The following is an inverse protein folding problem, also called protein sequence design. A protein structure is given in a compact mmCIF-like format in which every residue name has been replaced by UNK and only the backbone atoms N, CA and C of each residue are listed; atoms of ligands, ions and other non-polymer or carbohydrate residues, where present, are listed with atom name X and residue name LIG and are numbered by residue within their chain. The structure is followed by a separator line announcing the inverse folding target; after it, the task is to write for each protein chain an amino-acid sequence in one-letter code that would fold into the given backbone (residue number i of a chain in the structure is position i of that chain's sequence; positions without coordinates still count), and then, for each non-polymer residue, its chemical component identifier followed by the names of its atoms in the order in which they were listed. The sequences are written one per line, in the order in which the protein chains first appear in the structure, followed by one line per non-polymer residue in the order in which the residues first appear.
data_IF_973882437076
#
_entry.id   IF_973882437076
#
_cell.length_a   1.000
_cell.length_b   1.000
_cell.length_c   1.000
_cell.angle_alpha   90.00
_cell.angle_beta   90.00
_cell.angle_gamma   90.00
#
_symmetry.space_group_name_H-M   'P 1'
#
loop_
_entity.id
_entity.type
_entity.pdbx_description
1 polymer ?
#
# COMPACT_ATOMS: atom_id res chain seq x y z
N UNK A 1 14.48 11.27 41.91
CA UNK A 1 14.10 12.52 40.48
C UNK A 1 14.03 12.03 39.41
N UNK A 2 12.58 11.28 39.11
CA UNK A 2 11.99 10.48 38.52
C UNK A 2 11.68 11.37 37.00
N UNK A 3 12.44 11.25 36.26
CA UNK A 3 12.23 12.00 34.48
C UNK A 3 11.30 11.14 33.92
N UNK A 4 9.73 11.15 33.86
CA UNK A 4 9.29 10.83 32.93
C UNK A 4 9.15 10.84 31.74
N UNK A 5 9.82 11.35 31.04
CA UNK A 5 9.98 12.03 29.91
C UNK A 5 9.69 11.21 28.57
N UNK A 6 8.28 11.33 27.98
CA UNK A 6 8.23 10.95 26.13
C UNK A 6 7.87 9.67 25.89
N UNK A 7 6.57 9.27 26.60
CA UNK A 7 6.18 8.46 25.02
C UNK A 7 4.93 8.95 24.22
N UNK A 8 4.06 9.88 24.94
CA UNK A 8 2.79 10.27 24.41
C UNK A 8 2.43 10.74 23.55
N UNK A 9 3.91 11.45 22.47
CA UNK A 9 3.33 11.86 21.48
C UNK A 9 3.92 11.01 19.73
N UNK A 10 4.84 10.05 20.41
CA UNK A 10 5.02 9.52 19.13
C UNK A 10 3.83 7.97 18.75
N UNK A 11 3.05 7.53 19.51
CA UNK A 11 1.72 6.66 19.48
C UNK A 11 0.72 7.46 18.61
N UNK A 12 0.93 8.76 18.77
CA UNK A 12 -0.19 9.76 18.60
C UNK A 12 -0.81 9.60 16.87
N UNK A 13 0.55 9.59 16.31
CA UNK A 13 0.58 10.10 15.14
C UNK A 13 0.31 8.79 14.50
N UNK A 14 0.50 7.52 15.07
CA UNK A 14 0.09 6.52 14.08
C UNK A 14 -1.27 5.74 14.69
N UNK A 15 -1.78 6.45 15.68
CA UNK A 15 -3.47 6.23 15.73
C UNK A 15 -4.28 7.22 14.62
N UNK A 16 -3.47 8.58 14.70
CA UNK A 16 -3.90 9.22 13.84
C UNK A 16 -3.91 8.81 12.45
N UNK A 17 -2.89 8.26 12.16
CA UNK A 17 -2.62 8.15 10.78
C UNK A 17 -3.73 6.82 10.03
N UNK A 18 -4.04 5.69 11.06
CA UNK A 18 -4.60 4.65 11.05
C UNK A 18 -6.08 5.15 11.29
N UNK A 19 -6.66 6.11 12.15
CA UNK A 19 -7.30 7.12 11.79
C UNK A 19 -8.26 7.72 10.99
N UNK A 20 -7.47 8.20 10.02
CA UNK A 20 -7.33 9.00 9.04
C UNK A 20 -7.35 7.81 8.11
N UNK A 21 -6.65 6.85 7.81
CA UNK A 21 -6.81 5.43 6.94
C UNK A 21 -8.11 5.12 7.22
N UNK A 22 -8.38 4.48 7.92
CA UNK A 22 -10.02 3.72 8.74
C UNK A 22 -10.85 5.31 8.15
N UNK A 23 -10.96 5.92 8.34
CA UNK A 23 -12.05 6.74 8.24
C UNK A 23 -12.73 7.17 6.68
N UNK A 24 -11.13 6.49 5.89
CA UNK A 24 -11.45 6.34 4.45
C UNK A 24 -11.96 5.49 4.26
N UNK A 25 -12.63 4.10 5.13
CA UNK A 25 -12.71 2.77 4.79
C UNK A 25 -14.05 2.73 5.68
N UNK A 26 -14.83 3.48 5.74
CA UNK A 26 -16.71 4.07 6.19
C UNK A 26 -17.06 3.99 4.68
N UNK A 27 -16.35 4.00 3.52
CA UNK A 27 -16.88 4.43 2.06
C UNK A 27 -15.85 2.62 1.91
N UNK A 28 -17.18 2.20 0.86
CA UNK A 28 -16.56 0.72 0.21
C UNK A 28 -14.92 0.96 -0.23
N UNK A 29 -14.07 0.08 0.20
CA UNK A 29 -12.66 0.21 -0.92
C UNK A 29 -12.57 1.55 -2.15
N UNK A 30 -13.96 0.89 -2.67
CA UNK A 30 -14.29 1.56 -4.19
C UNK A 30 -14.33 2.75 -3.84
N UNK A 31 -14.83 3.60 -2.69
CA UNK A 31 -14.21 5.00 -2.63
C UNK A 31 -12.81 5.68 -2.49
N UNK A 32 -12.36 4.77 -1.79
CA UNK A 32 -10.52 4.80 -2.02
C UNK A 32 -10.12 4.68 -3.20
N UNK A 33 -10.29 6.19 -4.08
CA UNK A 33 -9.61 6.72 -5.17
C UNK A 33 -8.74 6.87 -4.94
N UNK A 34 -6.94 6.44 -5.32
CA UNK A 34 -5.93 6.86 -5.47
C UNK A 34 -6.15 7.75 -6.63
N UNK A 35 -6.61 8.75 -6.58
CA UNK A 35 -6.63 10.14 -6.68
C UNK A 35 -7.17 10.04 -8.32
N UNK A 36 -8.51 10.48 -8.83
CA UNK A 36 -9.15 10.84 -10.01
C UNK A 36 -8.40 12.21 -10.00
N UNK A 37 -7.50 12.28 -11.13
CA UNK A 37 -6.99 13.47 -12.02
C UNK A 37 -6.26 14.52 -11.43
N UNK A 38 -4.94 14.50 -10.41
CA UNK A 38 -4.16 15.38 -10.27
C UNK A 38 -3.47 15.73 -11.33
N UNK A 39 -3.71 17.00 -11.42
CA UNK A 39 -2.44 17.82 -12.58
C UNK A 39 -1.29 17.14 -12.37
N UNK A 40 -0.68 17.37 -11.09
CA UNK A 40 0.76 16.97 -10.46
C UNK A 40 0.54 16.04 -9.83
N UNK A 41 1.26 14.41 -10.11
CA UNK A 41 1.11 13.30 -9.66
C UNK A 41 2.30 13.43 -8.68
N UNK A 42 3.49 14.10 -8.59
CA UNK A 42 4.12 14.85 -7.32
C UNK A 42 3.55 15.51 -6.26
N UNK A 43 2.71 16.20 -6.15
CA UNK A 43 2.03 17.08 -4.87
C UNK A 43 1.41 16.25 -4.65
N UNK A 44 0.52 15.11 -4.89
CA UNK A 44 -0.36 14.36 -4.37
C UNK A 44 0.41 13.17 -3.70
N UNK A 45 1.41 12.60 -4.41
CA UNK A 45 2.10 11.87 -3.45
C UNK A 45 2.64 12.49 -2.49
N UNK A 46 3.41 13.80 -2.57
CA UNK A 46 4.08 14.50 -1.56
C UNK A 46 2.78 14.64 -0.09
N UNK A 47 1.38 14.86 -0.82
CA UNK A 47 0.08 14.84 0.98
C UNK A 47 0.27 13.71 0.81
N UNK A 48 -0.04 12.71 0.35
CA UNK A 48 0.35 11.31 0.78
C UNK A 48 0.79 10.86 1.67
N UNK A 49 2.80 11.54 1.75
CA UNK A 49 3.63 10.96 2.30
C UNK A 49 3.65 11.76 3.01
N UNK A 50 2.87 12.88 3.57
CA UNK A 50 2.95 14.33 4.61
C UNK A 50 2.85 13.34 5.98
N UNK A 51 1.82 12.59 6.20
CA UNK A 51 1.48 11.84 6.85
C UNK A 51 2.79 10.89 7.81
N UNK A 52 3.28 10.17 6.72
CA UNK A 52 4.51 8.74 6.86
C UNK A 52 5.88 9.63 7.00
N UNK A 53 5.82 11.15 6.70
CA UNK A 53 7.31 11.87 6.73
C UNK A 53 7.95 11.06 8.02
N UNK A 54 7.68 10.82 9.31
CA UNK A 54 8.11 10.20 10.41
C UNK A 54 9.27 9.51 10.43
N UNK A 55 8.50 8.48 9.41
CA UNK A 55 9.25 7.03 9.30
C UNK A 55 10.19 7.09 7.84
N UNK A 56 9.71 7.81 6.57
CA UNK A 56 10.79 8.02 5.90
C UNK A 56 12.12 9.15 6.36
N UNK A 57 11.98 9.62 7.17
CA UNK A 57 12.47 10.46 7.52
C UNK A 57 13.69 10.08 8.77
N UNK A 58 13.05 8.68 8.99
CA UNK A 58 13.80 7.73 9.98
C UNK A 58 13.81 8.19 11.37
N UNK A 59 12.46 8.83 11.94
CA UNK A 59 12.57 9.58 13.23
C UNK A 59 11.42 9.02 14.16
N UNK A 60 10.65 7.81 13.55
CA UNK A 60 9.90 6.90 14.19
C UNK A 60 9.87 5.89 14.36
N UNK A 61 9.45 5.00 15.32
CA UNK A 61 9.68 3.80 15.98
C UNK A 61 9.19 2.60 14.71
N UNK A 62 9.63 1.78 14.19
CA UNK A 62 8.71 0.94 13.45
C UNK A 62 7.15 0.30 13.98
N UNK A 63 6.49 0.69 12.99
CA UNK A 63 4.98 0.49 13.43
C UNK A 63 4.33 -0.20 12.19
N UNK A 64 3.65 -1.88 12.98
CA UNK A 64 2.77 -2.50 11.71
C UNK A 64 1.59 -2.65 12.56
N UNK A 65 0.10 -2.25 11.95
CA UNK A 65 -1.07 -2.02 12.48
C UNK A 65 -1.85 -3.08 10.80
N UNK A 66 -3.10 -4.07 11.52
CA UNK A 66 -3.29 -4.75 10.71
C UNK A 66 -5.07 -4.30 11.30
N UNK A 67 -5.78 -4.41 10.43
CA UNK A 67 -7.61 -3.52 10.89
C UNK A 67 -8.12 -4.71 9.48
N UNK A 68 -9.73 -5.44 9.72
CA UNK A 68 -10.13 -6.19 9.20
C UNK A 68 -11.34 -6.18 9.31
N UNK A 69 -12.42 -5.79 8.36
CA UNK A 69 -13.71 -6.03 8.54
C UNK A 69 -14.36 -6.75 7.72
N UNK A 70 -15.89 -7.31 8.15
CA UNK A 70 -16.19 -8.93 7.11
C UNK A 70 -15.80 -10.16 7.74
N UNK A 71 -16.07 -10.92 6.76
CA UNK A 71 -15.28 -12.41 7.05
C UNK A 71 -14.52 -12.96 6.71
N UNK A 72 -14.16 -14.14 6.95
CA UNK A 72 -12.82 -14.97 6.58
C UNK A 72 -11.97 -14.44 5.80
N UNK A 73 -11.47 -12.77 6.67
CA UNK A 73 -10.12 -12.33 6.11
C UNK A 73 -8.83 -12.47 6.92
N UNK A 74 -7.90 -12.47 5.81
CA UNK A 74 -6.31 -12.79 6.98
C UNK A 74 -5.57 -12.11 6.14
N UNK A 75 -4.70 -11.44 7.23
CA UNK A 75 -3.31 -10.46 6.50
C UNK A 75 -2.10 -11.17 7.73
N UNK A 76 -1.15 -11.07 6.37
CA UNK A 76 0.40 -11.27 7.19
C UNK A 76 1.25 -10.20 7.06
N UNK A 77 2.05 -9.34 8.01
CA UNK A 77 2.73 -8.11 7.97
C UNK A 77 4.25 -8.67 8.65
N UNK A 78 5.15 -8.64 7.90
CA UNK A 78 6.64 -8.70 8.75
C UNK A 78 7.04 -7.61 8.33
N UNK A 79 7.97 -7.11 9.10
CA UNK A 79 8.93 -5.81 8.81
C UNK A 79 10.22 -5.85 9.56
N UNK A 80 11.42 -5.90 8.91
CA UNK A 80 12.49 -6.03 8.99
C UNK A 80 13.27 -4.82 9.08
N UNK A 81 14.31 -4.31 9.84
CA UNK A 81 14.42 -3.14 10.20
C UNK A 81 14.02 -1.45 10.71
N UNK A 82 14.79 -0.37 10.67
CA UNK A 82 14.19 0.74 11.46
C UNK A 82 13.53 1.54 10.96
N UNK A 83 12.20 2.18 11.92
CA UNK A 83 11.65 3.08 11.34
C UNK A 83 11.01 3.11 10.20
N UNK A 84 10.19 1.82 9.84
CA UNK A 84 9.06 1.39 9.18
C UNK A 84 7.94 1.48 9.28
N UNK A 85 7.10 1.90 8.00
CA UNK A 85 5.13 1.49 8.62
C UNK A 85 4.79 0.30 8.09
N UNK A 86 4.35 -0.45 8.68
CA UNK A 86 3.11 -1.06 7.71
C UNK A 86 1.65 -1.56 8.05
N UNK A 87 1.10 -0.84 7.05
CA UNK A 87 -0.56 -0.85 6.97
C UNK A 87 -1.29 -1.70 6.41
N UNK A 88 -1.69 -2.17 7.03
CA UNK A 88 -2.94 -3.08 6.02
C UNK A 88 -4.59 -3.22 6.65
N UNK A 89 -5.10 -2.91 5.84
CA UNK A 89 -6.91 -2.51 6.09
C UNK A 89 -7.61 -3.65 5.13
N UNK A 90 -8.55 -4.02 5.85
CA UNK A 90 -9.81 -5.05 4.65
C UNK A 90 -10.87 -4.93 4.87
N UNK A 91 -11.85 -4.84 3.83
CA UNK A 91 -13.36 -5.20 4.04
C UNK A 91 -13.58 -5.45 3.01
N UNK A 92 -14.38 -6.45 3.41
CA UNK A 92 -15.45 -7.60 2.91
C UNK A 92 -15.17 -9.14 3.18
N UNK A 93 -14.79 -9.62 2.23
CA UNK A 93 -14.82 -11.55 2.24
C UNK A 93 -14.02 -11.81 1.90
N UNK A 94 -13.02 -13.02 2.60
CA UNK A 94 -12.25 -13.90 2.29
C UNK A 94 -11.24 -13.21 1.29
N UNK A 95 -11.12 -12.20 1.84
CA UNK A 95 -9.75 -11.04 1.53
C UNK A 95 -8.75 -12.06 1.90
N UNK A 96 -7.60 -12.17 1.64
CA UNK A 96 -5.48 -12.04 1.77
C UNK A 96 -5.00 -10.95 1.68
N UNK A 97 -4.17 -10.53 2.95
CA UNK A 97 -2.83 -9.92 2.43
C UNK A 97 -1.56 -10.38 2.86
N UNK A 98 -0.53 -9.96 2.42
CA UNK A 98 0.55 -10.09 2.84
C UNK A 98 1.88 -9.13 2.87
N UNK A 99 2.11 -8.68 3.53
CA UNK A 99 2.91 -7.39 3.54
C UNK A 99 4.50 -7.23 4.34
N UNK A 100 5.36 -6.88 3.47
CA UNK A 100 6.87 -7.22 4.05
C UNK A 100 7.68 -6.01 3.62
N UNK A 101 8.06 -5.83 4.88
CA UNK A 101 9.74 -4.74 4.65
C UNK A 101 10.65 -5.32 5.25
N UNK A 102 11.46 -5.31 4.45
CA UNK A 102 13.42 -5.32 4.36
C UNK A 102 13.67 -4.05 4.09
N UNK A 103 14.43 -3.56 5.26
CA UNK A 103 15.67 -2.19 5.14
C UNK A 103 14.52 -1.39 5.91
N UNK A 104 15.16 0.20 6.06
CA UNK A 104 14.77 1.22 6.96
C UNK A 104 13.83 2.05 6.41
N UNK A 105 13.50 2.99 7.36
CA UNK A 105 12.75 4.18 6.82
C UNK A 105 11.71 3.87 5.77
N UNK A 106 10.70 2.71 5.30
CA UNK A 106 9.85 3.06 4.32
C UNK A 106 8.76 2.56 4.65
N UNK A 107 7.96 2.76 3.94
CA UNK A 107 6.38 2.85 4.07
C UNK A 107 5.50 1.96 2.97
N UNK A 108 4.60 1.31 3.70
CA UNK A 108 3.49 0.51 3.24
C UNK A 108 2.94 0.37 3.26
N UNK A 109 1.51 0.96 2.54
CA UNK A 109 0.11 1.32 3.10
C UNK A 109 -0.72 -0.18 2.06
N UNK A 110 -1.27 -1.06 2.20
CA UNK A 110 -2.64 -1.61 1.40
C UNK A 110 -4.05 -1.62 1.82
N UNK A 111 -4.54 -0.94 1.03
CA UNK A 111 -6.35 -0.97 1.21
C UNK A 111 -6.65 -2.26 0.44
N UNK A 112 -7.94 -3.39 0.62
CA UNK A 112 -8.18 -4.60 -0.03
C UNK A 112 -9.57 -4.44 0.37
N UNK A 113 -10.54 -4.19 -0.54
CA UNK A 113 -12.37 -4.29 -0.15
C UNK A 113 -12.60 -5.07 -1.19
N UNK A 114 -13.70 -6.07 -0.72
CA UNK A 114 -14.77 -6.47 -2.02
C UNK A 114 -14.39 -8.27 -1.59
N UNK A 115 -14.53 -9.13 -2.10
CA UNK A 115 -14.44 -10.53 -2.18
C UNK A 115 -13.47 -11.19 -2.59
N UNK A 116 -12.62 -12.24 -2.22
CA UNK A 116 -11.42 -13.23 -2.58
C UNK A 116 -10.61 -12.69 -2.94
N UNK A 117 -10.22 -11.41 -2.69
CA UNK A 117 -9.12 -10.62 -3.51
C UNK A 117 -7.88 -11.30 -2.92
N UNK A 118 -6.41 -11.41 -3.37
CA UNK A 118 -5.67 -11.81 -2.40
C UNK A 118 -4.42 -10.90 -2.87
N UNK A 119 -3.15 -10.23 -2.24
CA UNK A 119 -2.48 -9.00 -2.48
C UNK A 119 -1.41 -9.53 -2.05
N UNK A 120 -0.27 -9.38 -2.56
CA UNK A 120 0.98 -9.68 -1.71
C UNK A 120 1.52 -8.25 -1.99
N UNK A 121 2.34 -7.72 -1.13
CA UNK A 121 2.83 -5.93 -1.36
C UNK A 121 4.42 -6.12 -0.19
N UNK A 122 5.69 -6.29 -1.06
CA UNK A 122 7.00 -6.30 -0.42
C UNK A 122 7.56 -5.19 -1.27
N UNK A 123 8.70 -4.85 -0.30
CA UNK A 123 9.90 -4.06 -0.63
C UNK A 123 11.14 -4.14 0.33
N UNK A 124 11.93 -3.94 -0.26
CA UNK A 124 13.34 -4.14 -0.18
C UNK A 124 13.97 -2.95 -0.51
N UNK A 125 14.80 -2.73 0.60
CA UNK A 125 15.60 -1.26 0.29
C UNK A 125 15.36 -0.09 1.52
N UNK A 126 16.19 0.83 1.18
CA UNK A 126 15.60 2.13 2.92
C UNK A 126 14.97 2.97 1.47
N UNK A 127 14.31 3.75 2.32
CA UNK A 127 13.37 5.15 2.41
C UNK A 127 12.57 4.52 0.64
N UNK A 128 11.50 4.12 0.53
CA UNK A 128 10.40 3.32 0.12
C UNK A 128 9.34 3.63 0.15
N UNK A 129 8.40 4.05 -0.43
CA UNK A 129 6.52 4.18 -0.25
C UNK A 129 6.14 3.55 -1.41
N UNK A 130 5.02 2.71 -0.58
CA UNK A 130 4.13 2.12 -1.05
C UNK A 130 2.56 2.05 -0.98
N UNK A 131 1.40 2.54 -2.00
CA UNK A 131 0.32 2.51 -1.42
C UNK A 131 -0.33 1.67 -2.73
N UNK A 132 -0.78 0.56 -2.10
CA UNK A 132 -1.74 -0.13 -2.68
C UNK A 132 -3.36 0.02 -2.42
N UNK A 133 -3.99 -0.24 -3.70
CA UNK A 133 -5.69 -0.44 -3.29
C UNK A 133 -6.46 -1.31 -4.30
N UNK A 134 -6.93 -2.17 -4.21
CA UNK A 134 -7.85 -3.25 -4.32
C UNK A 134 -8.62 -3.71 -4.15
N UNK A 135 -9.96 -3.56 -4.95
CA UNK A 135 -11.28 -3.32 -5.37
C UNK A 135 -11.63 -5.57 -6.00
N UNK A 136 -13.37 -5.30 -5.79
CA UNK A 136 -13.85 -6.09 -6.69
C UNK A 136 -14.06 -7.65 -6.32
N UNK A 137 -13.79 -8.52 -7.50
CA UNK A 137 -13.84 -10.20 -6.81
C UNK A 137 -12.63 -10.78 -7.62
N UNK A 138 -12.76 -11.72 -6.94
CA UNK A 138 -11.11 -12.57 -6.84
C UNK A 138 -9.96 -12.09 -7.99
N UNK A 139 -9.18 -11.26 -7.39
CA UNK A 139 -8.45 -10.35 -7.52
C UNK A 139 -7.18 -11.03 -7.17
N UNK A 140 -5.71 -11.40 -7.83
CA UNK A 140 -4.67 -11.34 -7.45
C UNK A 140 -3.44 -10.39 -7.93
N UNK A 141 -2.93 -9.69 -6.31
CA UNK A 141 -2.29 -8.46 -7.12
C UNK A 141 -0.74 -8.90 -6.30
N UNK A 142 0.07 -8.05 -7.12
CA UNK A 142 1.40 -8.24 -6.31
C UNK A 142 2.34 -7.04 -6.36
N UNK A 143 2.46 -6.30 -5.56
CA UNK A 143 3.71 -5.26 -6.30
C UNK A 143 4.87 -5.25 -4.75
N UNK A 144 6.15 -5.00 -5.75
CA UNK A 144 7.26 -5.19 -5.44
C UNK A 144 8.02 -4.06 -5.86
N UNK A 145 8.63 -3.51 -4.86
CA UNK A 145 9.97 -2.33 -4.73
C UNK A 145 11.44 -3.49 -4.26
N UNK A 146 12.09 -3.01 -5.27
CA UNK A 146 13.06 -3.42 -4.75
C UNK A 146 14.69 -2.47 -5.44
N UNK A 147 15.37 -1.54 -4.55
CA UNK A 147 16.42 -0.75 -4.35
C UNK A 147 15.67 0.49 -3.40
N UNK A 148 16.39 1.17 -3.30
CA UNK A 148 16.15 2.52 -2.29
C UNK A 148 15.75 3.59 -3.17
N UNK A 149 14.92 4.50 -2.21
CA UNK A 149 14.50 5.82 -2.84
C UNK A 149 12.98 5.40 -3.44
N UNK A 150 12.55 4.49 -3.57
CA UNK A 150 11.28 4.42 -4.45
C UNK A 150 10.26 4.38 -3.89
N UNK A 151 9.19 5.18 -4.62
CA UNK A 151 8.00 5.51 -5.02
C UNK A 151 6.79 5.25 -5.90
N UNK A 152 5.59 4.67 -5.41
CA UNK A 152 4.52 4.21 -6.11
C UNK A 152 2.98 3.74 -5.84
N UNK A 153 2.42 3.99 -6.81
CA UNK A 153 1.07 3.59 -6.09
C UNK A 153 0.51 3.04 -7.17
N UNK A 154 -0.69 1.77 -6.58
CA UNK A 154 -1.03 1.00 -7.59
C UNK A 154 -2.37 0.90 -7.15
N UNK A 155 -3.45 1.40 -8.52
CA UNK A 155 -4.79 0.99 -8.13
C UNK A 155 -5.68 0.65 -8.71
N UNK A 156 -5.78 -0.89 -8.36
CA UNK A 156 -6.92 -2.32 -9.22
C UNK A 156 -8.18 -2.23 -8.60
N UNK A 157 -8.86 -1.20 -8.86
CA UNK A 157 -10.21 -0.99 -8.44
C UNK A 157 -11.22 -1.61 -9.12
N UNK A 158 -12.63 -2.37 -9.07
CA UNK A 158 -13.65 -2.12 -9.80
C UNK A 158 -13.04 -3.75 -10.82
N UNK A 159 -12.59 -4.52 -10.00
CA UNK A 159 -11.81 -5.48 -11.24
C UNK A 159 -12.02 -6.49 -10.86
N UNK A 160 -12.56 -7.63 -11.52
CA UNK A 160 -13.01 -8.93 -11.76
C UNK A 160 -12.31 -9.96 -12.11
N UNK A 161 -11.90 -10.44 -11.50
CA UNK A 161 -10.58 -11.89 -11.92
C UNK A 161 -9.43 -11.42 -12.90
N UNK A 162 -8.62 -10.50 -12.11
CA UNK A 162 -7.75 -9.60 -12.67
C UNK A 162 -6.24 -10.54 -12.22
N UNK A 163 -5.34 -10.37 -12.35
CA UNK A 163 -4.32 -10.93 -12.16
C UNK A 163 -3.15 -9.79 -12.55
N UNK A 164 -2.23 -9.03 -11.07
CA UNK A 164 -1.84 -7.78 -11.60
C UNK A 164 -0.35 -8.04 -10.96
N UNK A 165 1.00 -7.58 -11.30
CA UNK A 165 2.22 -7.82 -10.74
C UNK A 165 2.87 -6.86 -11.71
N UNK A 166 3.62 -5.76 -10.49
CA UNK A 166 4.24 -4.75 -10.73
C UNK A 166 5.31 -5.28 -10.07
N UNK A 167 6.38 -4.37 -10.93
CA UNK A 167 8.08 -4.69 -10.31
C UNK A 167 8.60 -3.42 -10.50
N UNK A 168 8.93 -2.42 -9.37
CA UNK A 168 9.40 -1.35 -8.85
C UNK A 168 10.97 -1.78 -9.03
N UNK A 169 11.65 -1.40 -10.10
CA UNK A 169 13.61 -0.89 -9.31
C UNK A 169 13.78 0.11 -9.50
N UNK A 170 15.00 0.57 -9.41
CA UNK A 170 15.45 2.04 -9.58
C UNK A 170 15.08 2.23 -11.18
N UNK A 171 15.58 1.26 -11.94
CA UNK A 171 15.88 1.52 -13.85
C UNK A 171 14.34 1.87 -14.19
N UNK A 172 13.01 1.71 -13.08
CA UNK A 172 11.44 1.94 -13.22
C UNK A 172 11.65 4.10 -13.59
N UNK A 173 12.63 4.41 -12.88
CA UNK A 173 12.34 5.43 -12.07
C UNK A 173 11.99 5.22 -10.59
N UNK A 174 12.65 6.50 -9.59
CA UNK A 174 12.40 6.74 -8.21
C UNK A 174 11.01 6.67 -8.11
N UNK A 175 9.82 6.94 -9.15
CA UNK A 175 8.28 7.07 -8.82
C UNK A 175 7.99 6.03 -10.20
N UNK A 176 7.60 5.52 -9.45
CA UNK A 176 6.35 4.72 -10.80
C UNK A 176 5.11 5.68 -10.06
N UNK A 177 4.71 6.16 -11.20
CA UNK A 177 3.29 7.16 -11.09
C UNK A 177 2.34 6.10 -11.17
N UNK A 178 1.25 6.79 -9.88
CA UNK A 178 -0.19 6.09 -9.65
C UNK A 178 -0.40 5.56 -10.86
N UNK A 179 -0.25 3.77 -10.94
CA UNK A 179 -1.30 2.97 -12.03
C UNK A 179 -2.54 3.00 -11.54
N UNK A 180 -3.53 3.91 -12.28
CA UNK A 180 -4.94 3.11 -12.25
C UNK A 180 -5.37 2.00 -13.20
N UNK A 181 -5.87 0.72 -12.66
CA UNK A 181 -6.48 -0.74 -13.39
C UNK A 181 -7.48 -0.19 -12.94
N UNK A 182 -8.64 0.45 -13.39
CA UNK A 182 -9.74 0.09 -12.83
C UNK A 182 -11.09 -0.76 -14.07
N UNK A 183 -11.38 -1.37 -13.22
CA UNK A 183 -12.92 -2.27 -14.30
C UNK A 183 -11.76 -3.64 -14.98
N UNK A 184 -10.81 -3.70 -14.98
CA UNK A 184 -10.80 -5.15 -15.23
C UNK A 184 -11.08 -6.35 -14.97
N UNK A 185 -11.21 -6.85 -16.24
CA UNK A 185 -12.15 -8.20 -16.52
C UNK A 185 -11.61 -9.32 -17.05
N UNK A 186 -11.46 -10.57 -16.37
CA UNK A 186 -10.79 -11.52 -17.11
C UNK A 186 -9.05 -10.78 -17.43
N UNK A 187 -8.49 -10.54 -16.76
CA UNK A 187 -7.12 -9.49 -17.69
C UNK A 187 -6.01 -10.03 -16.43
N UNK A 188 -4.92 -10.29 -17.19
CA UNK A 188 -3.46 -10.23 -17.02
C UNK A 188 -2.89 -9.03 -17.27
N UNK A 189 -1.98 -8.35 -16.19
CA UNK A 189 -1.11 -7.58 -16.44
C UNK A 189 -0.06 -7.02 -15.52
N UNK A 190 1.36 -7.19 -16.53
CA UNK A 190 2.22 -7.23 -16.00
C UNK A 190 2.99 -5.93 -16.10
N UNK A 191 3.83 -5.02 -14.99
CA UNK A 191 4.44 -3.66 -15.00
C UNK A 191 5.95 -3.78 -14.40
N UNK A 192 6.42 -3.60 -15.43
CA UNK A 192 8.13 -3.33 -15.01
C UNK A 192 8.69 -2.25 -15.38
N UNK A 193 9.72 -2.14 -15.34
CA UNK A 193 10.71 -0.78 -15.93
C UNK A 193 10.30 -1.20 -17.44
N UNK A 194 9.81 0.92 -17.43
CA UNK A 194 9.66 1.19 -18.79
C UNK A 194 8.08 0.70 -19.27
N UNK A 195 7.44 -0.41 -19.25
CA UNK A 195 7.04 -1.30 -19.80
C UNK A 195 5.41 -2.06 -18.93
N UNK A 196 4.32 -1.85 -19.57
CA UNK A 196 3.28 -2.62 -19.02
C UNK A 196 2.70 -3.49 -20.23
N UNK A 197 2.03 -4.69 -19.92
CA UNK A 197 1.34 -5.54 -20.85
C UNK A 197 -0.18 -6.00 -20.19
N UNK A 198 -0.77 -6.00 -20.92
CA UNK A 198 -1.95 -6.71 -21.11
C UNK A 198 -2.45 -7.99 -21.51
N UNK A 199 -2.93 -9.14 -20.54
CA UNK A 199 -3.00 -9.90 -21.22
C UNK A 199 -4.71 -10.32 -21.06
N UNK A 200 -5.54 -10.95 -22.03
CA UNK A 200 -6.86 -11.78 -21.64
C UNK A 200 -6.51 -13.06 -20.59
N UNK A 201 -7.06 -13.33 -19.15
CA UNK A 201 -7.26 -14.29 -18.85
C UNK A 201 -8.95 -15.21 -19.43
N UNK A 202 -7.72 -16.63 -19.09
CA UNK A 202 -8.96 -17.65 -20.04
C UNK A 202 -9.17 -18.56 -18.58
#
# INVERSE_FOLDING_TARGET
MFVFGKPIRRVVAAAAMMAGFLSAHSARAEGFYILENSPNATTTINALMQPIAPFTAGVAETTSAITQFGQDNSAISQVEGNSNLSLIAQDGSRNRAVQAIVGNNSALMLLQGGTNNNVLQASVGDRNFQLVGVSGNNNSVAYVQYGSDLAGALDVTNAQNATVLALQTPQSGNYLMPVGLRGLQNAVVVIGPGRMYVFPKH
#
